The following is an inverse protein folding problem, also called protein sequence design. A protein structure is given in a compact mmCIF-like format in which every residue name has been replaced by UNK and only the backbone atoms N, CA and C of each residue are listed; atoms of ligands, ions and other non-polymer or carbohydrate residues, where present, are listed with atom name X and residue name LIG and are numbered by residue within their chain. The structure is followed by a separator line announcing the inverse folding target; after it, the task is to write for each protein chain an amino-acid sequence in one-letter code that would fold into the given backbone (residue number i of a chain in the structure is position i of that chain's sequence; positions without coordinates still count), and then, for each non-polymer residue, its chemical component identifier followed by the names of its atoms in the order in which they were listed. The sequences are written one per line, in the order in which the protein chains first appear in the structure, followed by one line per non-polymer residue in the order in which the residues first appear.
data_IF_683039148837
#
_entry.id   IF_683039148837
#
_cell.length_a   1.000
_cell.length_b   1.000
_cell.length_c   1.000
_cell.angle_alpha   90.00
_cell.angle_beta   90.00
_cell.angle_gamma   90.00
#
_symmetry.space_group_name_H-M   'P 1'
#
loop_
_entity.id
_entity.type
_entity.pdbx_description
1 polymer ?
#
# COMPACT_ATOMS: atom_id res chain seq x y z
N UNK A 1 -10.47 -24.78 -10.42
CA UNK A 1 -9.82 -24.09 -9.24
C UNK A 1 -9.92 -22.77 -9.18
N UNK A 2 -10.31 -22.20 -8.34
CA UNK A 2 -10.74 -20.91 -8.03
C UNK A 2 -9.36 -19.83 -7.14
N UNK A 3 -9.82 -19.29 -7.83
CA UNK A 3 -8.39 -17.63 -7.24
C UNK A 3 -9.17 -16.62 -6.88
N UNK A 4 -8.48 -15.70 -6.34
CA UNK A 4 -9.18 -13.97 -5.95
C UNK A 4 -7.55 -13.25 -5.62
N UNK A 5 -7.56 -12.44 -6.54
CA UNK A 5 -6.61 -11.22 -6.64
C UNK A 5 -7.56 -10.06 -5.83
N UNK A 6 -6.68 -9.82 -4.78
CA UNK A 6 -7.51 -7.81 -4.29
C UNK A 6 -6.22 -6.95 -4.52
N UNK A 7 -6.41 -6.17 -4.67
CA UNK A 7 -5.69 -4.82 -5.40
C UNK A 7 -6.52 -3.83 -4.01
N UNK A 8 -5.43 -3.29 -3.51
CA UNK A 8 -5.85 -2.29 -2.66
C UNK A 8 -4.79 -0.91 -3.00
N UNK A 9 -5.63 0.39 -3.08
CA UNK A 9 -5.07 1.86 -3.83
C UNK A 9 -4.78 2.19 -1.91
N UNK A 10 -3.89 2.43 -1.30
CA UNK A 10 -3.42 3.29 -0.53
C UNK A 10 -2.84 4.81 -0.40
N UNK A 11 -3.88 6.06 -0.27
CA UNK A 11 -3.32 7.45 -0.55
C UNK A 11 -3.04 7.81 1.03
N UNK A 12 -1.61 7.91 0.89
CA UNK A 12 -0.85 8.80 2.18
C UNK A 12 -0.62 9.89 2.21
N UNK A 13 -0.30 10.83 3.06
CA UNK A 13 0.20 12.33 3.23
C UNK A 13 1.62 11.91 3.71
N UNK A 14 2.12 12.42 3.78
CA UNK A 14 4.19 13.03 4.14
C UNK A 14 3.86 14.03 4.80
N UNK A 15 4.83 14.10 6.09
CA UNK A 15 4.81 15.00 6.80
C UNK A 15 5.50 16.13 6.56
N UNK A 16 4.66 17.29 6.33
CA UNK A 16 5.38 18.90 6.40
C UNK A 16 6.81 18.94 6.22
N UNK A 17 7.58 19.97 5.66
CA UNK A 17 8.94 20.46 6.01
C UNK A 17 9.81 19.38 4.75
N UNK A 18 9.09 18.02 4.22
CA UNK A 18 9.85 17.51 3.32
C UNK A 18 10.22 17.95 1.94
N UNK A 19 11.41 17.47 1.24
CA UNK A 19 11.61 17.59 -0.29
C UNK A 19 11.14 16.49 -1.02
N UNK A 20 10.98 16.42 -1.95
CA UNK A 20 10.84 15.18 -3.47
C UNK A 20 11.73 14.22 -2.71
N UNK A 21 13.05 14.67 -2.45
CA UNK A 21 13.70 13.65 -2.19
C UNK A 21 13.64 12.36 -0.83
N UNK A 22 13.21 14.04 0.24
CA UNK A 22 12.66 13.04 1.72
C UNK A 22 11.74 12.13 1.24
N UNK A 23 10.57 12.39 0.10
CA UNK A 23 9.38 11.58 0.16
C UNK A 23 9.97 10.32 -0.68
N UNK A 24 11.00 10.82 -1.43
CA UNK A 24 11.10 9.28 -2.19
C UNK A 24 11.93 8.18 -1.27
N UNK A 25 12.49 8.64 -0.22
CA UNK A 25 12.98 7.50 0.97
C UNK A 25 11.98 7.14 2.04
N UNK A 26 10.83 7.81 2.14
CA UNK A 26 9.74 7.68 2.66
C UNK A 26 9.18 6.43 2.04
N UNK A 27 9.33 6.92 0.68
CA UNK A 27 7.48 6.01 -0.30
C UNK A 27 8.53 4.77 -0.28
N UNK A 28 9.91 4.37 -0.82
CA UNK A 28 10.69 3.29 -1.18
C UNK A 28 10.64 2.74 0.36
N UNK A 29 10.76 3.45 1.59
CA UNK A 29 10.57 2.64 3.22
C UNK A 29 10.16 1.43 3.46
N UNK A 30 8.71 2.56 2.70
CA UNK A 30 7.14 1.82 2.96
C UNK A 30 7.05 0.49 2.07
N UNK A 31 7.76 1.07 0.56
CA UNK A 31 7.60 -0.21 -0.08
C UNK A 31 8.38 -1.12 0.34
N UNK A 32 9.51 -1.09 0.34
CA UNK A 32 10.36 -1.77 0.95
C UNK A 32 10.12 -2.96 2.71
N UNK A 33 9.37 -2.36 3.19
CA UNK A 33 9.09 -3.00 4.58
C UNK A 33 7.64 -3.77 4.21
N UNK A 34 6.96 -3.12 3.07
CA UNK A 34 5.62 -4.15 3.02
C UNK A 34 6.03 -5.26 2.37
N UNK A 35 6.94 -5.59 1.40
CA UNK A 35 7.50 -6.57 0.74
C UNK A 35 8.25 -7.37 0.97
N UNK A 36 9.23 -6.95 2.29
CA UNK A 36 9.85 -7.48 3.45
C UNK A 36 9.01 -8.47 4.30
N UNK A 37 7.31 -7.85 4.58
CA UNK A 37 6.62 -8.94 5.98
C UNK A 37 6.24 -9.49 5.05
N UNK A 38 5.07 -8.92 3.64
CA UNK A 38 4.36 -9.95 3.16
C UNK A 38 4.38 -9.72 1.80
N UNK A 39 3.74 -11.62 1.44
CA UNK A 39 4.23 -11.91 0.50
C UNK A 39 3.38 -10.96 -0.82
N UNK A 40 3.52 -9.81 -1.48
CA UNK A 40 2.58 -9.14 -2.06
C UNK A 40 3.66 -7.91 -3.15
N UNK A 41 2.53 -7.51 -4.23
CA UNK A 41 3.36 -6.78 -4.84
C UNK A 41 3.27 -5.68 -4.75
N UNK A 42 4.22 -4.40 -4.18
CA UNK A 42 3.55 -3.24 -3.91
C UNK A 42 4.28 -1.87 -5.08
N UNK A 43 3.78 -0.82 -5.06
CA UNK A 43 4.36 -0.04 -5.80
C UNK A 43 3.33 1.17 -5.72
N UNK A 44 4.11 2.30 -5.89
CA UNK A 44 3.95 3.97 -5.72
C UNK A 44 2.92 3.93 -7.05
N UNK A 45 2.38 4.15 -7.34
CA UNK A 45 1.39 4.22 -8.83
C UNK A 45 0.64 5.54 -9.30
N UNK A 46 0.51 6.67 -8.02
CA UNK A 46 -0.03 8.11 -8.44
C UNK A 46 1.04 8.65 -7.45
N UNK A 47 0.74 10.39 -7.95
CA UNK A 47 1.31 11.05 -7.02
C UNK A 47 2.61 11.09 -6.82
N UNK A 48 3.77 10.71 -7.68
CA UNK A 48 5.04 10.89 -8.11
C UNK A 48 5.64 12.14 -7.72
N UNK A 49 5.56 13.28 -8.65
CA UNK A 49 5.91 14.19 -8.46
C UNK A 49 5.68 15.48 -7.21
N UNK A 50 4.55 14.87 -6.37
CA UNK A 50 4.09 16.01 -5.03
C UNK A 50 4.97 15.34 -4.10
N UNK A 51 6.06 15.92 -3.25
CA UNK A 51 6.78 15.74 -1.44
C UNK A 51 5.29 15.40 -0.94
N UNK A 52 4.31 15.76 -0.95
CA UNK A 52 3.44 15.67 0.44
C UNK A 52 2.64 14.62 0.22
N UNK A 53 2.24 13.79 -1.01
CA UNK A 53 1.28 13.04 -1.00
C UNK A 53 1.67 12.19 -2.04
N UNK A 54 1.34 10.24 -1.71
CA UNK A 54 1.61 9.50 -2.69
C UNK A 54 0.50 8.45 -2.31
N UNK A 55 0.38 7.91 -3.94
CA UNK A 55 -0.45 6.48 -3.73
C UNK A 55 0.08 4.99 -4.08
N UNK A 56 0.04 4.40 -3.10
CA UNK A 56 0.39 3.02 -3.16
C UNK A 56 -0.44 1.77 -4.07
N UNK A 57 -0.50 1.09 -4.92
CA UNK A 57 -0.93 0.29 -4.72
C UNK A 57 -0.37 -1.45 -4.05
N UNK A 58 -1.67 -2.32 -3.98
CA UNK A 58 -0.86 -3.55 -3.21
C UNK A 58 -1.83 -4.70 -3.44
N UNK A 59 -1.03 -5.67 -4.68
CA UNK A 59 -2.25 -6.68 -5.04
C UNK A 59 -1.35 -8.03 -4.26
N UNK A 60 -2.35 -8.50 -3.66
CA UNK A 60 -2.03 -10.08 -3.06
C UNK A 60 -2.84 -10.96 -3.79
N UNK A 61 -2.51 -11.98 -3.87
CA UNK A 61 -3.38 -13.63 -4.36
C UNK A 61 -4.05 -14.31 -3.31
N UNK A 62 -5.05 -14.91 -3.51
CA UNK A 62 -5.22 -16.21 -2.35
C UNK A 62 -6.38 -16.91 -3.40
N UNK A 63 -6.74 -17.61 -1.93
CA UNK A 63 -8.10 -19.07 -2.74
C UNK A 63 -9.00 -18.25 -2.22
N UNK A 64 -9.30 -17.50 -1.77
CA UNK A 64 -10.64 -17.08 -1.58
C UNK A 64 -10.66 -15.41 -1.43
N UNK A 65 -12.03 -14.65 -1.14
CA UNK A 65 -11.82 -12.95 -0.60
C UNK A 65 -11.58 -12.90 0.52
N UNK A 66 -11.93 -13.74 1.08
CA UNK A 66 -12.04 -13.35 2.85
C UNK A 66 -10.29 -13.66 2.80
N UNK A 67 -9.72 -14.27 2.88
CA UNK A 67 -8.37 -14.74 3.13
C UNK A 67 -7.36 -13.71 2.35
N UNK A 68 -8.02 -13.52 1.21
CA UNK A 68 -7.29 -11.86 0.45
C UNK A 68 -7.20 -10.68 1.25
N UNK A 69 -8.84 -10.08 1.19
CA UNK A 69 -8.82 -9.30 2.34
C UNK A 69 -8.56 -9.02 3.38
N UNK A 70 -8.36 -10.00 4.28
CA UNK A 70 -7.35 -9.87 5.72
C UNK A 70 -6.03 -9.76 5.81
N UNK A 71 -5.43 -9.81 4.50
CA UNK A 71 -4.50 -10.06 3.92
C UNK A 71 -4.11 -8.63 3.76
N UNK A 72 -4.77 -7.82 2.96
CA UNK A 72 -5.05 -6.59 2.73
C UNK A 72 -5.41 -5.34 3.99
N UNK A 73 -5.75 -6.01 4.64
CA UNK A 73 -6.48 -5.10 5.92
C UNK A 73 -5.24 -5.01 6.68
N UNK A 74 -4.71 -6.64 7.01
CA UNK A 74 -2.85 -6.28 7.36
C UNK A 74 -1.94 -5.62 7.09
N UNK A 75 -1.85 -5.59 5.97
CA UNK A 75 -0.89 -4.70 4.97
C UNK A 75 -1.14 -3.43 5.56
N UNK A 76 -2.79 -2.37 5.32
CA UNK A 76 -3.12 -1.20 6.02
C UNK A 76 -2.72 -1.10 7.35
N UNK A 77 -2.84 -1.99 8.15
CA UNK A 77 -2.56 -2.19 9.63
C UNK A 77 -1.23 -1.83 9.58
N UNK A 78 -0.57 -2.33 8.95
CA UNK A 78 0.74 -2.49 9.45
C UNK A 78 1.49 -0.99 8.81
N UNK A 79 1.00 -0.78 7.63
CA UNK A 79 1.66 0.68 6.80
C UNK A 79 1.03 1.72 8.30
N UNK A 80 -0.38 1.95 8.74
CA UNK A 80 -0.38 3.17 9.52
C UNK A 80 0.43 2.75 10.72
N UNK A 81 0.69 1.35 11.68
CA UNK A 81 1.27 1.32 12.54
C UNK A 81 3.07 2.12 12.43
N UNK A 82 3.32 1.71 11.43
CA UNK A 82 5.19 3.04 11.19
C UNK A 82 4.96 4.17 11.33
N UNK A 83 3.66 4.91 11.07
CA UNK A 83 4.06 6.28 11.61
C UNK A 83 4.82 7.16 10.49
N UNK A 84 4.78 6.79 9.22
CA UNK A 84 6.10 7.56 8.30
C UNK A 84 4.69 8.48 7.35
N UNK A 85 4.09 7.91 7.00
CA UNK A 85 2.71 8.84 6.47
C UNK A 85 1.11 8.83 7.53
N UNK A 86 0.07 9.73 6.73
CA UNK A 86 -0.87 9.40 7.46
C UNK A 86 -1.78 9.01 6.12
N UNK A 87 -2.21 8.07 6.40
CA UNK A 87 -3.16 7.28 5.35
C UNK A 87 -4.84 8.36 5.18
N UNK A 88 -5.18 8.61 4.30
CA UNK A 88 -6.40 9.53 3.87
C UNK A 88 -7.72 9.23 3.36
N UNK A 89 -6.97 7.87 2.35
CA UNK A 89 -7.79 7.04 1.59
C UNK A 89 -7.55 5.55 0.85
N UNK A 90 -8.46 4.72 1.08
CA UNK A 90 -8.22 3.20 0.96
C UNK A 90 -9.51 3.03 -0.14
N UNK A 91 -9.04 2.17 -1.22
CA UNK A 91 -10.28 1.53 -2.52
C UNK A 91 -9.59 0.33 -2.25
N UNK A 92 -10.48 -0.60 -1.96
CA UNK A 92 -10.13 -2.16 -2.07
C UNK A 92 -11.16 -3.21 -3.42
N UNK A 93 -10.59 -3.96 -4.11
CA UNK A 93 -11.40 -4.06 -4.99
C UNK A 93 -10.42 -5.80 -5.29
N UNK A 94 -11.90 -6.66 -5.09
CA UNK A 94 -11.33 -8.12 -5.06
C UNK A 94 -12.63 -8.85 -6.35
N UNK A 95 -11.04 -9.27 -7.25
CA UNK A 95 -11.37 -10.28 -8.34
C UNK A 95 -11.52 -11.88 -8.39
N UNK A 96 -12.63 -12.34 -8.81
CA UNK A 96 -12.63 -13.88 -8.28
C UNK A 96 -12.14 -14.13 -10.05
N UNK A 97 -11.50 -15.48 -9.97
CA UNK A 97 -11.24 -16.30 -10.70
C UNK A 97 -12.12 -17.49 -10.85
#
# INVERSE_FOLDING_TARGET
MAMTVGISRITLIIPEGMSLKSKRKVVKSLVERCRNRFNASVAEVDDHDLYQKTTLAIAVVGKDGRTVNTILDKITEYVDSLKLAEIIDQEIELIHY
#
